data_IF_321579715823
#
_entry.id   IF_321579715823
#
_cell.length_a   1.000
_cell.length_b   1.000
_cell.length_c   1.000
_cell.angle_alpha   90.00
_cell.angle_beta   90.00
_cell.angle_gamma   90.00
#
_symmetry.space_group_name_H-M   'P 1'
#
loop_
_entity.id
_entity.type
_entity.pdbx_description
1 polymer ?
#
# COMPACT_ATOMS: atom_id res chain seq x y z
N UNK A 1 -0.89 -8.99 5.97
CA UNK A 1 -1.91 -8.68 7.14
C UNK A 1 -3.50 -9.52 6.21
N UNK A 2 -4.27 -10.03 6.94
CA UNK A 2 -5.41 -10.29 6.57
C UNK A 2 -6.52 -9.76 7.19
N UNK A 3 -7.67 -8.94 6.37
CA UNK A 3 -8.83 -8.03 6.61
C UNK A 3 -10.52 -9.09 6.66
N UNK A 4 -10.71 -9.58 7.93
CA UNK A 4 -12.30 -10.23 7.96
C UNK A 4 -13.04 -8.82 8.47
N UNK A 5 -14.64 -9.49 7.23
CA UNK A 5 -15.22 -8.69 7.80
C UNK A 5 -16.77 -10.15 7.86
N UNK A 6 -17.51 -9.97 9.09
CA UNK A 6 -18.26 -10.92 9.16
C UNK A 6 -18.13 -12.43 9.08
N UNK A 7 -16.97 -12.53 9.42
CA UNK A 7 -16.13 -14.12 9.47
C UNK A 7 -15.84 -14.28 8.28
N UNK A 8 -15.59 -13.37 6.78
CA UNK A 8 -15.48 -13.33 5.85
C UNK A 8 -13.93 -12.98 5.62
N UNK A 9 -13.05 -13.09 4.79
CA UNK A 9 -11.92 -12.55 4.39
C UNK A 9 -12.55 -11.56 2.97
N UNK A 10 -12.05 -10.19 3.38
CA UNK A 10 -12.43 -9.36 2.73
C UNK A 10 -10.98 -8.76 2.39
N UNK A 11 -10.00 -8.73 2.14
CA UNK A 11 -8.84 -7.99 1.45
C UNK A 11 -7.37 -8.81 2.44
N UNK A 12 -6.39 -8.61 1.75
CA UNK A 12 -4.81 -8.40 2.56
C UNK A 12 -3.85 -7.31 2.01
N UNK A 13 -2.83 -7.05 2.43
CA UNK A 13 -2.06 -5.97 2.36
C UNK A 13 -0.23 -7.40 3.27
N UNK A 14 0.50 -6.48 1.85
CA UNK A 14 2.09 -7.28 3.09
C UNK A 14 2.88 -6.12 3.06
N UNK A 15 4.02 -6.19 3.79
CA UNK A 15 5.17 -5.18 3.86
C UNK A 15 6.41 -6.04 3.52
N UNK A 16 7.17 -5.82 2.69
CA UNK A 16 8.46 -5.83 2.58
C UNK A 16 9.71 -5.04 2.84
N UNK A 17 10.81 -5.86 3.24
CA UNK A 17 12.07 -4.94 3.43
C UNK A 17 12.72 -4.75 2.50
N UNK A 18 12.80 -3.17 1.87
CA UNK A 18 13.73 -2.72 0.70
C UNK A 18 15.08 -3.00 1.04
N UNK A 19 15.29 -1.89 2.47
CA UNK A 19 16.51 -1.92 2.75
C UNK A 19 16.66 -1.07 4.14
N UNK A 20 17.48 -0.81 4.53
CA UNK A 20 17.44 -0.97 6.68
C UNK A 20 16.45 0.44 6.71
N UNK A 21 15.79 1.47 6.01
CA UNK A 21 14.85 2.67 6.05
C UNK A 21 13.91 2.72 5.36
N UNK A 22 13.87 1.27 4.25
CA UNK A 22 12.61 1.65 3.68
C UNK A 22 12.04 0.00 3.46
N UNK A 23 10.38 0.40 3.99
CA UNK A 23 10.01 -0.87 3.54
C UNK A 23 8.84 -0.82 2.06
N UNK A 24 8.48 -1.72 1.67
CA UNK A 24 7.62 -1.86 0.19
C UNK A 24 5.88 -2.50 0.63
N UNK A 25 5.07 -1.83 0.81
CA UNK A 25 3.76 -2.12 0.32
C UNK A 25 3.36 -2.91 -0.34
N UNK A 26 2.74 -4.38 -0.73
CA UNK A 26 2.85 -5.04 -1.78
C UNK A 26 1.20 -5.81 -1.13
N UNK A 27 0.81 -6.00 -2.17
CA UNK A 27 -0.52 -6.97 -2.41
C UNK A 27 -1.48 -6.52 -2.24
N UNK A 28 -1.50 -5.09 -2.00
CA UNK A 28 -3.17 -4.35 -1.58
C UNK A 28 -4.58 -4.80 -2.13
N UNK A 29 -4.95 -5.39 -1.44
CA UNK A 29 -6.02 -5.98 -2.30
C UNK A 29 -7.46 -6.14 -1.65
N UNK A 30 -8.97 -5.69 -1.92
CA UNK A 30 -10.17 -5.51 -1.13
C UNK A 30 -10.87 -6.14 -2.18
N UNK A 31 -11.54 -7.45 -1.66
CA UNK A 31 -12.74 -8.20 -2.78
C UNK A 31 -13.81 -7.30 -2.95
N UNK A 32 -14.49 -7.14 -3.94
CA UNK A 32 -15.36 -6.17 -4.56
C UNK A 32 -16.29 -6.02 -3.53
N UNK A 33 -17.02 -7.27 -3.13
CA UNK A 33 -17.98 -7.63 -2.38
C UNK A 33 -17.75 -6.43 -0.83
N UNK A 34 -17.04 -6.46 -0.54
CA UNK A 34 -16.81 -5.34 0.67
C UNK A 34 -15.84 -3.74 0.75
N UNK A 35 -15.80 -3.78 -0.96
CA UNK A 35 -15.62 -2.17 -1.18
C UNK A 35 -16.40 -1.46 -0.43
N UNK A 36 -16.30 -0.08 -0.33
CA UNK A 36 -17.03 1.03 0.48
C UNK A 36 -17.16 0.67 2.04
N UNK A 37 -16.20 0.09 2.75
CA UNK A 37 -16.42 0.01 3.67
C UNK A 37 -14.63 0.54 4.68
N UNK A 38 -14.10 0.97 3.72
CA UNK A 38 -12.74 1.55 3.83
C UNK A 38 -11.60 0.59 4.53
N UNK A 39 -11.53 -0.40 3.95
CA UNK A 39 -10.51 -2.02 4.63
C UNK A 39 -9.72 -1.24 3.92
N UNK A 40 -9.80 -1.13 2.81
CA UNK A 40 -7.99 -1.36 1.97
C UNK A 40 -7.32 0.57 3.45
N UNK A 41 -8.04 1.42 3.67
CA UNK A 41 -7.57 2.32 4.68
C UNK A 41 -6.61 1.61 5.78
N UNK A 42 -7.62 0.90 6.37
CA UNK A 42 -7.43 -0.16 7.36
C UNK A 42 -6.32 -0.81 7.21
N UNK A 43 -6.25 -1.26 6.35
CA UNK A 43 -4.79 -2.46 6.01
C UNK A 43 -3.64 -1.06 5.88
N UNK A 44 -3.76 -0.07 5.29
CA UNK A 44 -2.84 0.61 4.92
C UNK A 44 -2.29 1.35 6.14
N UNK A 45 -3.23 1.66 6.92
CA UNK A 45 -2.80 2.15 8.25
C UNK A 45 -1.83 0.96 9.55
N UNK A 46 -2.44 0.04 8.95
CA UNK A 46 -2.07 -1.30 9.99
C UNK A 46 -0.34 -1.79 9.22
N UNK A 47 -0.13 -0.88 8.20
CA UNK A 47 0.84 -1.46 7.42
C UNK A 47 2.05 -0.37 8.13
N UNK A 48 1.49 0.75 8.03
CA UNK A 48 2.06 2.48 8.45
C UNK A 48 2.73 2.31 9.67
N UNK A 49 2.03 1.82 10.69
CA UNK A 49 1.98 1.68 12.24
C UNK A 49 3.30 0.17 12.22
N UNK A 50 3.00 -0.70 11.68
CA UNK A 50 3.89 -1.99 11.35
C UNK A 50 5.45 -0.89 11.52
N UNK A 51 5.33 -0.48 9.92
CA UNK A 51 6.51 0.05 9.13
C UNK A 51 7.06 1.10 10.90
N UNK A 52 6.19 1.89 11.13
CA UNK A 52 6.99 2.60 12.23
C UNK A 52 8.01 2.65 13.30
N UNK A 53 7.02 0.68 13.72
CA UNK A 53 7.53 -0.24 15.17
C UNK A 53 8.94 -0.73 14.51
N UNK A 54 9.18 -1.32 13.29
CA UNK A 54 10.55 -1.66 12.51
C UNK A 54 11.24 -0.78 12.24
N UNK A 55 10.72 0.62 12.17
CA UNK A 55 12.34 1.80 12.61
C UNK A 55 12.08 2.10 10.76
N UNK A 56 11.33 1.86 9.81
CA UNK A 56 11.41 2.57 8.24
C UNK A 56 11.10 3.81 8.36
N UNK A 57 12.01 4.49 7.66
CA UNK A 57 11.43 5.74 7.31
C UNK A 57 10.73 6.50 6.16
N UNK A 58 10.61 5.26 5.57
CA UNK A 58 9.45 5.68 4.57
C UNK A 58 9.13 4.02 3.96
N UNK A 59 7.58 4.39 3.55
CA UNK A 59 7.29 3.16 2.67
C UNK A 59 6.97 3.55 1.69
N UNK A 60 7.53 2.47 0.32
CA UNK A 60 7.06 2.80 -0.93
C UNK A 60 6.05 1.82 -1.52
N UNK A 61 5.71 2.20 -2.83
CA UNK A 61 4.62 1.37 -3.27
C UNK A 61 4.77 1.37 -4.54
N UNK A 62 4.45 0.42 -5.84
CA UNK A 62 4.04 0.78 -6.98
C UNK A 62 2.72 -0.04 -7.36
N UNK A 63 2.34 0.91 -8.15
CA UNK A 63 0.75 1.20 -9.19
C UNK A 63 0.83 1.28 -10.13
N UNK A 64 -0.03 0.87 -11.10
CA UNK A 64 -0.31 0.84 -12.07
C UNK A 64 -1.47 2.06 -12.55
N UNK A 65 -1.29 2.93 -13.71
CA UNK A 65 -2.00 3.98 -13.80
C UNK A 65 -3.96 3.88 -13.94
N UNK A 66 -4.28 2.52 -14.54
CA UNK A 66 -5.50 2.19 -14.34
C UNK A 66 -6.36 1.80 -13.22
N UNK A 67 -5.60 1.78 -11.74
CA UNK A 67 -6.24 1.16 -10.70
C UNK A 67 -6.37 2.64 -9.97
N UNK A 68 -7.50 3.46 -10.09
CA UNK A 68 -7.79 5.42 -10.21
C UNK A 68 -8.25 4.76 -8.64
N UNK A 69 -8.90 4.62 -7.88
CA UNK A 69 -9.32 4.24 -6.47
C UNK A 69 -8.31 4.02 -5.88
N UNK A 70 -7.33 3.09 -5.81
CA UNK A 70 -6.26 2.46 -5.26
C UNK A 70 -5.32 4.26 -4.93
N UNK A 71 -4.98 4.42 -6.18
CA UNK A 71 -4.30 5.85 -6.43
C UNK A 71 -4.58 6.87 -5.14
N UNK A 72 -6.02 7.28 -5.70
CA UNK A 72 -6.78 8.13 -5.15
C UNK A 72 -6.58 7.97 -3.32
N UNK A 73 -6.54 6.74 -3.03
CA UNK A 73 -6.98 5.87 -1.67
C UNK A 73 -5.18 6.39 -1.03
N UNK A 74 -3.77 6.08 -1.63
CA UNK A 74 -2.98 5.83 -1.48
C UNK A 74 -2.81 7.74 -1.04
N UNK A 75 -2.84 8.87 -2.19
CA UNK A 75 -2.88 10.04 -2.00
C UNK A 75 -3.74 10.86 -1.22
N UNK A 76 -4.89 10.46 -0.96
CA UNK A 76 -5.58 10.85 1.08
C UNK A 76 -5.06 10.26 2.04
N UNK A 77 -3.83 9.22 1.86
CA UNK A 77 -3.55 8.75 3.45
C UNK A 77 -2.18 9.52 3.38
N UNK A 78 -1.54 10.71 2.06
CA UNK A 78 0.05 10.85 2.60
C UNK A 78 0.63 10.65 1.38
N UNK A 79 0.44 9.13 0.75
CA UNK A 79 1.64 8.87 -0.27
C UNK A 79 1.39 10.11 -1.36
N UNK A 80 2.99 10.05 -1.83
CA UNK A 80 3.40 11.21 -2.84
C UNK A 80 3.95 10.16 -4.35
N UNK A 81 4.13 11.05 -5.20
CA UNK A 81 4.41 10.10 -6.74
C UNK A 81 5.93 10.72 -6.39
N UNK A 82 6.97 9.63 -6.49
CA UNK A 82 8.20 9.70 -6.88
C UNK A 82 8.64 9.03 -8.23
N UNK A 83 9.85 9.02 -8.33
CA UNK A 83 10.70 8.30 -9.45
C UNK A 83 10.43 6.55 -9.62
N UNK A 84 10.81 6.40 -10.42
CA UNK A 84 11.08 4.72 -10.60
C UNK A 84 12.17 4.42 -9.45
N UNK A 85 11.62 3.32 -8.90
CA UNK A 85 13.04 2.67 -7.19
C UNK A 85 13.50 1.36 -7.84
N UNK A 86 12.38 0.94 -8.42
CA UNK A 86 13.05 -0.93 -9.34
C UNK A 86 12.85 -1.37 -10.47
N UNK A 87 13.26 -2.25 -10.82
CA UNK A 87 13.02 -2.51 -12.45
C UNK A 87 11.68 -2.72 -12.56
N UNK A 88 10.93 -2.26 -13.36
CA UNK A 88 9.99 -2.33 -13.21
C UNK A 88 9.34 -2.68 -15.11
N UNK A 89 9.04 -3.50 -15.32
CA UNK A 89 8.45 -4.08 -16.66
C UNK A 89 8.03 -3.28 -17.28
N UNK A 90 6.70 -2.53 -16.64
CA UNK A 90 5.86 -1.71 -17.40
C UNK A 90 6.57 -0.29 -16.72
N UNK A 91 6.20 0.16 -18.14
CA UNK A 91 6.69 1.93 -18.33
C UNK A 91 5.90 2.97 -17.61
N UNK A 92 4.55 2.46 -17.93
CA UNK A 92 3.48 3.21 -17.00
C UNK A 92 3.52 3.04 -15.73
N UNK A 93 4.45 2.43 -15.24
CA UNK A 93 4.32 2.25 -13.40
C UNK A 93 4.28 3.28 -12.98
N UNK A 94 3.10 3.95 -11.74
CA UNK A 94 3.40 5.28 -11.05
C UNK A 94 4.15 4.22 -9.45
N UNK A 95 4.81 5.09 -9.37
CA UNK A 95 6.03 4.64 -7.63
C UNK A 95 5.45 6.20 -6.84
N UNK A 96 5.30 5.28 -5.74
CA UNK A 96 4.96 6.80 -4.49
C UNK A 96 5.50 5.85 -3.33
N UNK A 97 5.38 7.34 -2.13
CA UNK A 97 6.35 6.90 -0.88
C UNK A 97 5.59 7.90 -0.22
N UNK A 98 5.32 7.38 1.39
CA UNK A 98 5.52 7.53 2.75
C UNK A 98 6.36 7.80 3.59
N UNK A 99 6.17 9.26 3.97
CA UNK A 99 7.29 9.58 5.48
C UNK A 99 7.05 9.27 6.49
N UNK A 100 7.46 8.30 6.93
CA UNK A 100 7.26 7.85 8.27
C UNK A 100 7.43 9.22 9.50
#
# INVERSE_FOLDING_TARGET
YLACWDGQLAGCIGLRKLDEERGELKRLYVRPDFRGHRIGEALIRRILDDARQIGYRHVLLDTLPFLHSAIRLYREMGFYEIGCYNESPIETTIFMQYDL
#
